data_IF_289799697062
#
_entry.id   IF_289799697062
#
_cell.length_a   1.000
_cell.length_b   1.000
_cell.length_c   1.000
_cell.angle_alpha   90.00
_cell.angle_beta   90.00
_cell.angle_gamma   90.00
#
_symmetry.space_group_name_H-M   'P 1'
#
loop_
_entity.id
_entity.type
_entity.pdbx_description
1 polymer ?
#
# COMPACT_ATOMS: atom_id res chain seq x y z
N UNK A 1 -69.92 24.58 -14.72
CA UNK A 1 -69.70 24.20 -13.37
C UNK A 1 -69.58 22.69 -12.78
N UNK A 2 -68.47 22.40 -12.47
CA UNK A 2 -67.98 20.92 -11.77
C UNK A 2 -69.49 20.40 -11.27
N UNK A 3 -70.07 19.25 -10.50
CA UNK A 3 -71.26 19.02 -10.14
C UNK A 3 -70.43 19.08 -8.79
N UNK A 4 -71.58 19.69 -8.17
CA UNK A 4 -71.52 19.46 -6.56
C UNK A 4 -71.04 18.16 -5.41
N UNK A 5 -71.52 17.12 -6.26
CA UNK A 5 -71.30 16.04 -5.69
C UNK A 5 -69.69 15.58 -5.88
N UNK A 6 -69.15 15.90 -6.98
CA UNK A 6 -67.60 15.58 -7.94
C UNK A 6 -66.52 16.71 -7.01
N UNK A 7 -66.99 17.43 -6.60
CA UNK A 7 -66.46 18.88 -5.64
C UNK A 7 -66.29 18.61 -4.32
N UNK A 8 -67.33 17.74 -3.77
CA UNK A 8 -66.86 17.35 -2.80
C UNK A 8 -66.44 15.81 -2.37
N UNK A 9 -66.27 15.00 -3.06
CA UNK A 9 -66.01 13.62 -3.43
C UNK A 9 -64.04 14.26 -3.29
N UNK A 10 -63.91 15.05 -4.68
CA UNK A 10 -62.34 15.63 -4.84
C UNK A 10 -61.34 16.17 -3.02
N UNK A 11 -62.46 16.82 -2.65
CA UNK A 11 -61.91 17.83 -1.29
C UNK A 11 -61.48 16.49 -0.30
N UNK A 12 -62.87 15.64 -0.20
CA UNK A 12 -62.70 15.04 1.22
C UNK A 12 -61.48 13.83 0.88
N UNK A 13 -60.88 13.30 -1.00
CA UNK A 13 -59.89 12.96 -1.31
C UNK A 13 -58.22 13.58 -0.78
N UNK A 14 -58.64 14.44 -0.83
CA UNK A 14 -57.31 15.86 -1.00
C UNK A 14 -57.11 16.09 0.41
N UNK A 15 -58.53 16.25 1.34
CA UNK A 15 -58.24 16.07 2.94
C UNK A 15 -57.68 14.79 3.53
N UNK A 16 -58.22 13.82 3.26
CA UNK A 16 -57.77 12.50 3.04
C UNK A 16 -55.77 12.05 3.07
N UNK A 17 -55.50 12.89 2.05
CA UNK A 17 -54.15 12.60 1.52
C UNK A 17 -53.62 13.38 2.18
N UNK A 18 -53.92 14.56 2.81
CA UNK A 18 -53.43 15.96 3.69
C UNK A 18 -53.23 15.24 4.91
N UNK A 19 -54.10 14.78 5.52
CA UNK A 19 -53.95 13.71 6.57
C UNK A 19 -53.27 12.68 7.00
N UNK A 20 -52.94 12.14 5.82
CA UNK A 20 -51.96 10.56 5.47
C UNK A 20 -50.85 10.92 5.21
N UNK A 21 -50.52 12.65 4.58
CA UNK A 21 -49.26 12.87 4.36
C UNK A 21 -48.44 13.46 5.70
N UNK A 22 -49.27 14.04 6.23
CA UNK A 22 -49.02 14.46 7.81
C UNK A 22 -48.60 13.55 9.07
N UNK A 23 -49.50 12.53 8.87
CA UNK A 23 -49.01 11.98 9.68
C UNK A 23 -47.80 10.61 9.14
N UNK A 24 -47.48 10.54 8.55
CA UNK A 24 -46.07 10.16 7.53
C UNK A 24 -45.04 10.73 7.94
N UNK A 25 -45.38 12.36 7.89
CA UNK A 25 -44.17 13.80 8.29
C UNK A 25 -43.98 13.24 9.74
N UNK A 26 -44.44 12.95 10.96
CA UNK A 26 -44.48 12.74 12.16
C UNK A 26 -44.02 11.72 12.37
N UNK A 27 -43.79 10.65 11.23
CA UNK A 27 -42.99 9.43 12.56
C UNK A 27 -41.35 10.29 12.15
N UNK A 28 -40.53 9.06 12.95
CA UNK A 28 -39.34 9.44 13.19
C UNK A 28 -38.70 8.68 11.93
N UNK A 29 -37.51 9.79 11.21
CA UNK A 29 -36.19 8.82 10.22
C UNK A 29 -35.70 8.03 11.37
N UNK A 30 -35.31 6.51 10.74
CA UNK A 30 -35.21 5.40 10.94
C UNK A 30 -33.73 5.27 10.89
N UNK A 31 -32.08 5.74 11.50
CA UNK A 31 -31.19 4.98 11.26
C UNK A 31 -30.64 3.40 10.62
N UNK A 32 -30.12 3.04 9.64
CA UNK A 32 -29.82 1.58 9.79
C UNK A 32 -28.92 1.30 8.71
N UNK A 33 -28.16 0.48 9.58
CA UNK A 33 -26.87 0.44 9.37
C UNK A 33 -26.31 -1.55 9.49
N UNK A 34 -26.10 -2.48 8.69
CA UNK A 34 -26.26 -3.53 9.44
C UNK A 34 -27.65 -4.41 10.03
N UNK A 35 -27.57 -4.66 11.14
CA UNK A 35 -28.94 -5.43 11.47
C UNK A 35 -29.12 -4.32 12.47
N UNK A 36 -28.92 -3.06 12.67
CA UNK A 36 -29.16 -1.87 13.56
C UNK A 36 -30.34 -1.38 12.75
N UNK A 37 -31.10 -1.00 13.55
CA UNK A 37 -32.21 0.02 13.43
C UNK A 37 -32.51 0.90 14.29
N UNK A 38 -32.33 2.08 14.72
CA UNK A 38 -32.65 3.30 16.13
C UNK A 38 -33.14 4.20 15.30
N UNK A 39 -34.10 4.61 16.33
CA UNK A 39 -34.90 6.45 15.59
C UNK A 39 -33.67 7.49 15.50
N UNK A 40 -34.03 8.18 14.62
CA UNK A 40 -33.12 9.27 14.94
C UNK A 40 -34.27 10.67 15.40
N UNK A 41 -34.26 11.02 16.95
CA UNK A 41 -34.65 11.58 17.95
C UNK A 41 -34.42 13.28 17.72
N UNK A 42 -33.09 13.46 17.29
CA UNK A 42 -32.78 14.99 16.84
C UNK A 42 -33.07 15.04 15.53
N UNK A 43 -33.59 16.01 15.47
CA UNK A 43 -34.61 16.45 13.97
C UNK A 43 -33.35 17.86 13.10
N UNK A 44 -32.49 18.29 13.83
CA UNK A 44 -31.31 19.00 13.36
C UNK A 44 -30.16 18.47 13.37
N UNK A 45 -30.31 16.33 13.59
CA UNK A 45 -29.12 16.06 13.09
C UNK A 45 -28.38 16.04 11.40
N UNK A 46 -26.95 16.42 11.47
CA UNK A 46 -26.68 16.06 10.50
C UNK A 46 -26.46 14.74 10.40
N UNK A 47 -25.99 14.30 8.69
CA UNK A 47 -25.52 12.66 8.56
C UNK A 47 -24.02 12.67 9.27
N UNK A 48 -23.36 13.72 9.46
CA UNK A 48 -21.91 13.70 10.53
C UNK A 48 -22.01 13.43 11.30
N UNK A 49 -23.05 13.95 12.08
CA UNK A 49 -23.59 13.65 13.77
C UNK A 49 -23.92 12.26 13.81
N UNK A 50 -24.64 11.66 12.79
CA UNK A 50 -24.96 10.36 13.06
C UNK A 50 -23.65 9.50 12.61
N UNK A 51 -22.58 9.65 11.86
CA UNK A 51 -21.22 8.78 11.63
C UNK A 51 -20.63 9.05 12.97
N UNK A 52 -20.77 10.46 13.88
CA UNK A 52 -19.70 10.20 15.23
C UNK A 52 -20.47 9.66 15.86
N UNK A 53 -22.01 9.69 15.98
CA UNK A 53 -22.91 8.77 17.31
C UNK A 53 -22.53 7.61 17.49
N UNK A 54 -22.05 6.88 16.15
CA UNK A 54 -22.09 5.10 15.81
C UNK A 54 -20.84 4.65 15.69
N UNK A 55 -20.05 5.53 15.13
CA UNK A 55 -18.29 4.95 14.92
C UNK A 55 -17.95 4.50 16.40
N UNK A 56 -18.33 4.99 17.49
CA UNK A 56 -17.67 4.14 18.63
C UNK A 56 -17.91 2.53 18.61
N UNK A 57 -19.41 2.12 18.28
CA UNK A 57 -20.04 0.55 17.99
C UNK A 57 -19.41 0.11 16.63
N UNK A 58 -19.52 1.03 15.35
CA UNK A 58 -19.21 0.82 14.11
C UNK A 58 -17.73 1.34 14.09
N UNK A 59 -16.57 0.44 14.05
CA UNK A 59 -15.07 1.14 14.06
C UNK A 59 -15.06 1.23 12.32
N UNK A 60 -15.74 0.92 11.55
CA UNK A 60 -15.60 0.63 10.21
C UNK A 60 -15.93 1.83 9.65
N UNK A 61 -17.36 3.13 10.55
CA UNK A 61 -17.51 4.16 9.94
C UNK A 61 -16.60 5.29 10.40
N UNK A 62 -15.55 5.07 10.59
CA UNK A 62 -14.46 6.66 11.22
C UNK A 62 -14.34 6.94 10.76
N UNK A 63 -13.49 6.53 9.30
CA UNK A 63 -13.12 7.45 7.75
C UNK A 63 -14.45 8.01 7.42
N UNK A 64 -14.82 9.63 7.68
CA UNK A 64 -15.74 10.13 6.87
C UNK A 64 -15.72 10.48 5.36
N UNK A 65 -14.23 10.16 5.08
CA UNK A 65 -14.25 10.25 3.49
C UNK A 65 -14.51 9.31 2.66
N UNK A 66 -14.96 7.99 3.64
CA UNK A 66 -14.73 6.83 2.80
C UNK A 66 -16.58 6.10 2.91
N UNK A 67 -17.26 7.07 3.96
CA UNK A 67 -18.69 6.71 3.90
C UNK A 67 -19.77 7.32 2.99
N UNK A 68 -20.43 6.80 2.34
CA UNK A 68 -21.69 7.58 1.71
C UNK A 68 -22.85 7.39 2.38
N UNK A 69 -24.22 8.18 2.00
CA UNK A 69 -25.36 8.40 2.99
C UNK A 69 -26.40 8.14 1.97
N UNK A 70 -27.18 7.72 1.81
CA UNK A 70 -28.53 7.62 1.54
C UNK A 70 -29.71 8.03 2.39
N UNK A 71 -30.96 8.57 1.87
CA UNK A 71 -32.23 8.44 2.40
C UNK A 71 -33.60 7.36 1.67
N UNK A 72 -33.71 6.44 2.17
CA UNK A 72 -35.26 5.72 1.51
C UNK A 72 -36.30 5.70 1.87
N UNK A 73 -37.13 6.47 1.07
CA UNK A 73 -38.83 6.65 2.21
C UNK A 73 -39.46 5.81 0.97
N UNK A 74 -40.08 4.85 1.06
CA UNK A 74 -40.80 4.13 0.73
C UNK A 74 -40.32 3.37 -0.83
N UNK A 75 -40.27 3.54 -2.17
CA UNK A 75 -39.82 3.59 -3.20
C UNK A 75 -38.80 4.76 -3.63
N UNK A 76 -38.82 5.50 -3.50
CA UNK A 76 -37.62 6.81 -2.94
C UNK A 76 -36.97 6.89 -2.43
N UNK A 77 -35.53 7.16 -3.00
CA UNK A 77 -34.27 6.84 -2.63
C UNK A 77 -33.52 8.40 -3.18
N UNK A 78 -32.86 8.97 -2.29
CA UNK A 78 -32.32 10.01 -2.55
C UNK A 78 -30.91 9.78 -1.52
N UNK A 79 -29.68 10.09 -2.99
CA UNK A 79 -28.13 10.42 -2.22
C UNK A 79 -27.79 11.50 -1.44
N UNK A 80 -27.51 11.65 -0.40
CA UNK A 80 -26.69 12.69 0.31
C UNK A 80 -25.94 13.42 -0.46
N UNK A 81 -25.44 14.73 -0.75
CA UNK A 81 -24.27 15.36 -1.05
C UNK A 81 -23.39 15.96 -0.24
N UNK A 82 -23.67 16.39 0.77
CA UNK A 82 -22.95 17.33 2.08
C UNK A 82 -23.35 16.68 3.15
N UNK A 83 -22.83 15.31 3.39
CA UNK A 83 -23.08 14.71 5.29
C UNK A 83 -22.72 15.46 6.17
N UNK A 84 -21.73 16.86 6.07
CA UNK A 84 -21.85 17.77 7.27
C UNK A 84 -22.37 18.51 7.17
N UNK A 85 -23.61 18.88 6.07
CA UNK A 85 -24.34 20.39 6.40
C UNK A 85 -25.88 20.17 6.22
N UNK A 86 -26.18 18.46 5.10
CA UNK A 86 -27.47 18.46 5.01
C UNK A 86 -28.35 18.19 6.07
N UNK A 87 -29.15 18.40 6.72
CA UNK A 87 -30.08 17.56 7.55
C UNK A 87 -30.89 16.23 7.15
N UNK A 88 -30.86 15.51 8.40
CA UNK A 88 -32.21 14.35 7.83
C UNK A 88 -33.44 14.75 7.57
N UNK A 89 -34.10 15.44 8.78
CA UNK A 89 -35.07 15.51 8.25
C UNK A 89 -35.66 16.98 7.23
N UNK A 90 -34.91 17.66 6.76
CA UNK A 90 -34.54 18.10 5.20
C UNK A 90 -34.72 17.25 4.00
N UNK A 91 -33.97 17.00 4.12
CA UNK A 91 -34.13 15.43 2.78
C UNK A 91 -35.37 14.38 3.34
N UNK A 92 -35.60 14.22 4.41
CA UNK A 92 -37.10 13.64 4.24
C UNK A 92 -38.14 13.69 4.10
N UNK A 93 -38.45 15.76 4.77
CA UNK A 93 -39.60 16.50 4.08
C UNK A 93 -38.96 16.78 2.29
N UNK A 94 -37.92 17.00 1.69
CA UNK A 94 -38.06 16.78 0.24
C UNK A 94 -38.25 15.41 -0.48
N UNK A 95 -38.15 14.39 -0.06
CA UNK A 95 -38.77 13.19 -0.41
C UNK A 95 -40.44 13.07 -0.25
N UNK A 96 -40.71 13.45 0.70
CA UNK A 96 -42.04 13.67 1.48
C UNK A 96 -42.92 14.75 0.20
N UNK A 97 -41.98 15.39 0.28
CA UNK A 97 -42.59 17.12 -0.47
C UNK A 97 -42.79 16.53 -2.61
N UNK A 98 -41.74 15.22 -2.77
CA UNK A 98 -41.66 15.14 -3.86
C UNK A 98 -42.62 14.27 -4.59
N UNK A 99 -43.43 14.68 -6.33
CA UNK A 99 -44.06 13.91 -7.08
C UNK A 99 -43.82 12.17 -6.99
N UNK A 100 -43.28 11.73 -6.87
CA UNK A 100 -42.94 10.81 -7.43
C UNK A 100 -42.99 9.79 -6.01
N UNK A 101 -42.95 9.84 -4.83
CA UNK A 101 -43.38 9.93 -3.37
C UNK A 101 -44.92 9.95 -3.26
N UNK A 102 -45.72 10.86 -3.51
CA UNK A 102 -47.07 11.35 -3.52
C UNK A 102 -47.70 10.37 -4.46
N UNK A 103 -47.02 9.73 -5.60
CA UNK A 103 -47.85 9.47 -6.71
C UNK A 103 -47.59 7.85 -6.04
N UNK A 104 -46.48 7.10 -5.45
CA UNK A 104 -46.69 5.70 -5.59
C UNK A 104 -47.39 5.96 -4.24
N UNK A 105 -47.62 6.25 -3.38
CA UNK A 105 -48.23 6.58 -2.11
C UNK A 105 -49.98 6.17 -2.64
N UNK A 106 -50.30 6.84 -3.42
CA UNK A 106 -51.52 6.90 -4.06
C UNK A 106 -51.64 5.49 -4.79
N UNK A 107 -50.85 4.92 -5.73
CA UNK A 107 -50.80 3.79 -5.81
C UNK A 107 -50.37 2.26 -4.70
N UNK A 108 -50.56 2.39 -4.23
CA UNK A 108 -49.98 1.37 -3.12
C UNK A 108 -50.57 0.13 -2.89
N UNK A 109 -50.46 -0.92 -2.84
CA UNK A 109 -51.54 -1.94 -2.51
C UNK A 109 -51.44 -2.53 -1.60
N UNK A 110 -50.25 -2.41 -1.02
CA UNK A 110 -50.01 -3.39 0.79
C UNK A 110 -49.88 -2.12 1.73
N UNK A 111 -49.95 -2.51 2.82
CA UNK A 111 -50.71 -2.21 4.03
C UNK A 111 -48.71 -1.26 4.75
N UNK A 112 -47.71 -2.19 3.88
CA UNK A 112 -46.16 -1.80 3.68
C UNK A 112 -46.21 -0.28 3.14
N UNK A 113 -46.93 -0.29 1.68
CA UNK A 113 -46.35 0.36 1.07
C UNK A 113 -47.15 1.82 1.05
N UNK A 114 -48.37 1.63 2.04
CA UNK A 114 -49.31 2.72 2.45
C UNK A 114 -48.40 3.33 3.81
N UNK A 115 -47.58 2.79 4.72
CA UNK A 115 -46.95 3.09 5.35
C UNK A 115 -45.54 2.77 5.68
N UNK A 116 -44.65 3.38 4.67
CA UNK A 116 -43.18 3.23 4.63
C UNK A 116 -42.82 3.74 5.40
N UNK A 117 -41.19 2.83 6.08
CA UNK A 117 -40.79 3.58 6.78
C UNK A 117 -39.56 4.45 6.12
N UNK A 118 -39.12 5.79 6.77
CA UNK A 118 -38.03 6.62 6.06
C UNK A 118 -36.30 5.87 6.66
N UNK A 119 -35.77 5.72 5.42
CA UNK A 119 -34.60 4.59 6.26
C UNK A 119 -33.28 5.87 6.02
N UNK A 120 -32.38 5.90 7.09
CA UNK A 120 -30.89 6.88 6.84
C UNK A 120 -30.02 5.72 6.83
N UNK A 121 -29.46 5.28 5.71
CA UNK A 121 -28.37 4.26 5.52
C UNK A 121 -27.15 4.86 5.00
N UNK A 122 -25.89 4.70 5.92
CA UNK A 122 -24.64 4.62 5.53
C UNK A 122 -24.28 3.47 5.14
N UNK A 123 -23.36 3.50 4.19
CA UNK A 123 -22.37 2.21 3.17
C UNK A 123 -20.98 2.72 3.51
N UNK A 124 -19.88 2.01 3.16
CA UNK A 124 -18.86 2.31 2.86
C UNK A 124 -18.57 2.21 1.34
N UNK A 125 -17.91 3.42 0.40
CA UNK A 125 -18.16 3.25 -0.68
C UNK A 125 -17.58 2.45 -1.19
N UNK A 126 -17.42 1.33 -2.30
CA UNK A 126 -16.45 0.38 -2.44
C UNK A 126 -15.42 1.06 -3.06
N UNK A 127 -14.53 1.22 -2.07
CA UNK A 127 -12.70 1.34 -2.87
C UNK A 127 -13.06 -0.07 -3.61
N UNK A 128 -12.54 0.23 -4.96
CA UNK A 128 -11.81 -1.43 -5.14
C UNK A 128 -10.65 -1.07 -5.12
N UNK A 129 -10.59 -1.85 -4.18
CA UNK A 129 -9.20 -2.91 -3.86
C UNK A 129 -9.05 -3.88 -5.42
N UNK A 130 -7.76 -3.20 -5.81
CA UNK A 130 -7.29 -3.56 -6.99
C UNK A 130 -8.94 -3.34 -7.94
N UNK A 131 -8.04 -3.39 -9.35
CA UNK A 131 -8.47 -3.33 -11.04
C UNK A 131 -9.47 -2.27 -11.11
N UNK A 132 -8.75 -1.67 -12.53
CA UNK A 132 -9.29 -0.91 -13.31
C UNK A 132 -9.36 0.35 -13.31
N UNK A 133 -8.08 0.93 -13.72
CA UNK A 133 -8.46 2.75 -13.68
C UNK A 133 -9.28 3.02 -14.53
N UNK A 134 -9.58 3.95 -13.50
CA UNK A 134 -11.06 4.91 -13.40
C UNK A 134 -11.18 5.08 -15.15
N UNK A 135 -12.77 4.98 -15.15
CA UNK A 135 -13.65 5.13 -16.82
C UNK A 135 -12.98 6.60 -17.72
N UNK A 136 -12.38 7.28 -17.00
CA UNK A 136 -11.50 8.48 -17.65
C UNK A 136 -9.63 8.08 -17.52
N UNK A 137 -9.66 7.02 -17.35
CA UNK A 137 -7.95 6.76 -17.43
C UNK A 137 -7.66 5.48 -18.17
N UNK A 138 -6.72 5.61 -18.68
CA UNK A 138 -6.22 4.68 -19.63
C UNK A 138 -4.65 3.97 -19.66
N UNK A 139 -4.23 2.69 -19.18
CA UNK A 139 -2.75 2.29 -19.57
C UNK A 139 -2.48 2.02 -20.98
N UNK A 140 -1.76 3.21 -21.32
CA UNK A 140 -1.04 2.15 -23.10
C UNK A 140 0.59 2.58 -22.88
N UNK A 141 0.80 1.58 -23.46
CA UNK A 141 2.16 0.91 -23.66
C UNK A 141 3.24 2.21 -24.60
N UNK A 142 2.63 2.76 -25.57
CA UNK A 142 2.84 3.73 -26.31
C UNK A 142 1.99 5.01 -26.64
N UNK A 143 3.37 5.41 -27.52
CA UNK A 143 2.30 7.31 -27.95
C UNK A 143 1.31 7.28 -28.84
N UNK A 144 1.17 5.92 -29.48
CA UNK A 144 0.67 5.44 -30.90
C UNK A 144 -0.56 4.93 -30.35
N UNK A 145 -1.10 3.96 -29.06
CA UNK A 145 -1.65 3.73 -28.69
C UNK A 145 -2.37 4.61 -27.88
N UNK A 146 -1.59 5.65 -27.01
CA UNK A 146 -2.18 6.93 -26.22
C UNK A 146 -2.80 7.71 -27.72
N UNK A 147 -2.39 7.87 -28.59
CA UNK A 147 -3.90 8.26 -29.58
C UNK A 147 -4.72 8.09 -30.23
N UNK A 148 -5.04 6.64 -30.20
CA UNK A 148 -6.40 6.19 -30.25
C UNK A 148 -7.51 5.88 -29.28
N UNK A 149 -7.03 6.26 -28.05
CA UNK A 149 -7.77 6.47 -26.75
C UNK A 149 -8.75 7.85 -26.88
N UNK A 150 -9.59 7.59 -26.32
CA UNK A 150 -10.71 9.36 -26.43
C UNK A 150 -10.48 9.51 -24.93
N UNK A 151 -9.51 8.69 -23.92
CA UNK A 151 -9.86 8.95 -22.66
C UNK A 151 -9.12 9.82 -22.35
N UNK A 152 -9.67 11.03 -21.43
CA UNK A 152 -8.76 12.58 -21.47
C UNK A 152 -7.42 12.14 -20.24
N UNK A 153 -7.18 11.15 -19.78
CA UNK A 153 -6.03 10.73 -19.15
C UNK A 153 -5.62 9.60 -19.55
N UNK A 154 -4.62 9.78 -19.57
CA UNK A 154 -3.43 8.49 -20.40
C UNK A 154 -2.13 8.00 -19.07
N UNK A 155 -1.64 7.03 -18.68
CA UNK A 155 -0.55 6.63 -18.10
C UNK A 155 0.40 5.58 -19.16
N UNK A 156 1.65 6.65 -18.94
CA UNK A 156 2.83 5.86 -19.65
C UNK A 156 3.62 5.15 -19.52
N UNK A 157 4.69 4.33 -19.80
CA UNK A 157 5.91 3.88 -19.51
C UNK A 157 6.76 4.52 -20.12
N UNK A 158 7.66 4.79 -19.95
CA UNK A 158 9.16 5.77 -20.81
C UNK A 158 10.38 4.94 -20.78
N UNK A 159 11.06 5.00 -21.48
CA UNK A 159 12.88 4.60 -21.38
C UNK A 159 13.38 4.84 -20.34
N UNK A 160 13.30 5.93 -19.60
CA UNK A 160 13.58 6.04 -18.41
C UNK A 160 13.60 5.10 -16.85
N UNK A 161 12.53 4.18 -17.35
CA UNK A 161 12.15 3.93 -16.21
C UNK A 161 10.49 4.38 -15.72
N UNK A 162 10.35 5.67 -15.99
CA UNK A 162 9.29 6.47 -15.14
C UNK A 162 8.14 5.93 -16.02
N UNK A 163 7.16 6.20 -15.19
CA UNK A 163 5.69 6.48 -16.07
C UNK A 163 4.89 7.90 -16.17
N UNK A 164 4.74 8.70 -17.17
CA UNK A 164 4.09 9.76 -17.31
C UNK A 164 2.67 9.74 -17.33
N UNK A 165 2.25 10.88 -16.72
CA UNK A 165 0.89 11.21 -16.92
C UNK A 165 0.08 12.20 -17.99
N UNK A 166 -0.20 11.69 -19.09
CA UNK A 166 -0.51 12.49 -20.15
C UNK A 166 -2.50 13.06 -20.22
N UNK A 167 -2.58 14.32 -20.10
CA UNK A 167 -3.85 14.80 -19.95
C UNK A 167 -4.00 15.58 -21.81
N UNK A 168 -5.33 15.22 -21.63
CA UNK A 168 -5.90 15.79 -23.43
C UNK A 168 -7.20 16.80 -22.53
N UNK A 169 -7.22 18.01 -23.45
CA UNK A 169 -8.27 19.50 -23.21
C UNK A 169 -8.63 19.78 -24.39
N UNK A 170 -9.21 21.11 -24.44
CA UNK A 170 -9.70 21.71 -25.57
C UNK A 170 -8.49 22.44 -26.28
N UNK A 171 -7.02 23.19 -24.83
CA UNK A 171 -5.93 23.51 -25.36
C UNK A 171 -4.68 22.97 -25.81
N UNK A 172 -5.06 21.25 -25.32
CA UNK A 172 -3.93 20.45 -26.28
C UNK A 172 -3.64 19.28 -25.23
N UNK A 173 -2.58 18.46 -25.37
CA UNK A 173 -2.17 17.78 -24.85
C UNK A 173 -0.84 18.20 -23.89
N UNK A 174 -0.81 17.15 -22.17
CA UNK A 174 0.33 17.93 -21.66
C UNK A 174 0.33 15.88 -21.00
N UNK A 175 1.97 16.38 -21.04
CA UNK A 175 2.91 15.12 -20.65
C UNK A 175 3.65 15.61 -19.15
N UNK A 176 3.55 14.78 -18.52
CA UNK A 176 4.37 15.16 -16.84
C UNK A 176 4.50 13.91 -16.11
N UNK A 177 5.87 13.84 -15.80
CA UNK A 177 5.78 12.08 -14.61
C UNK A 177 4.86 12.16 -13.65
N UNK A 178 4.32 11.17 -13.91
CA UNK A 178 3.45 10.85 -12.99
C UNK A 178 3.83 10.74 -11.21
N UNK A 179 3.26 10.92 -10.18
CA UNK A 179 3.11 10.56 -8.71
C UNK A 179 2.14 10.44 -8.33
N UNK A 180 2.36 9.30 -7.21
CA UNK A 180 1.87 8.90 -6.63
C UNK A 180 0.16 8.20 -7.45
N UNK A 181 0.44 7.10 -8.33
CA UNK A 181 -0.30 6.41 -9.23
C UNK A 181 -1.37 5.51 -8.20
N UNK A 182 -2.67 6.03 -7.70
CA UNK A 182 -3.27 4.90 -6.97
C UNK A 182 -3.73 3.49 -7.11
N UNK A 183 -3.82 3.32 -8.36
CA UNK A 183 -4.35 2.73 -9.43
C UNK A 183 -3.71 1.48 -9.25
N UNK A 184 -2.35 1.83 -9.10
CA UNK A 184 -0.78 1.11 -9.14
C UNK A 184 -0.47 0.97 -7.56
N UNK A 185 -0.14 -1.06 -7.39
CA UNK A 185 0.40 -1.19 -5.97
C UNK A 185 1.95 -0.84 -5.47
N UNK A 186 2.04 -0.52 -4.83
CA UNK A 186 3.42 0.43 -4.43
C UNK A 186 4.31 -1.24 -4.19
N UNK A 187 5.34 -0.90 -4.96
CA UNK A 187 6.49 -2.27 -5.13
C UNK A 187 7.65 -1.52 -5.13
N UNK A 188 8.17 -2.44 -3.24
CA UNK A 188 9.46 -2.00 -3.21
C UNK A 188 10.63 -3.08 -3.74
N UNK A 189 11.99 -2.57 -3.87
CA UNK A 189 13.21 -3.58 -3.98
C UNK A 189 12.72 -4.74 -2.90
N UNK A 190 12.70 -6.01 -3.56
CA UNK A 190 13.16 -6.99 -2.23
C UNK A 190 13.55 -7.99 -3.01
N UNK A 191 13.89 -9.20 -1.88
CA UNK A 191 14.67 -10.68 -3.08
C UNK A 191 13.75 -11.19 -2.29
N UNK A 192 13.17 -12.49 -2.80
CA UNK A 192 12.38 -13.92 -2.01
C UNK A 192 13.28 -15.17 -3.02
N UNK A 193 13.79 -15.62 -1.81
CA UNK A 193 14.46 -16.92 -1.70
C UNK A 193 13.92 -17.94 -2.13
N UNK A 194 13.92 -18.42 -3.49
CA UNK A 194 13.98 -19.86 -4.22
C UNK A 194 14.13 -20.74 -3.24
N UNK A 195 15.18 -20.67 -2.64
CA UNK A 195 16.24 -22.23 -2.24
C UNK A 195 16.45 -21.96 -0.47
N UNK A 196 16.51 -22.72 -0.01
CA UNK A 196 16.62 -22.88 1.53
C UNK A 196 17.77 -21.69 1.74
N UNK A 197 18.03 -21.97 3.54
CA UNK A 197 19.07 -21.06 3.50
C UNK A 197 20.15 -21.65 3.36
N UNK A 198 21.55 -20.80 3.26
CA UNK A 198 22.66 -21.82 3.54
C UNK A 198 23.10 -21.86 4.48
N UNK A 199 23.35 -23.52 4.65
CA UNK A 199 23.68 -24.10 6.47
C UNK A 199 24.92 -23.55 6.88
N UNK A 200 24.30 -22.96 8.07
CA UNK A 200 25.37 -23.08 9.28
C UNK A 200 26.93 -23.68 9.39
N UNK A 201 26.88 -24.63 8.79
CA UNK A 201 28.59 -25.28 8.63
C UNK A 201 28.93 -24.63 7.23
N UNK A 202 28.15 -24.46 6.23
CA UNK A 202 28.68 -24.04 5.08
C UNK A 202 29.09 -22.67 5.47
N UNK A 203 28.50 -21.75 5.83
CA UNK A 203 29.12 -20.29 6.67
C UNK A 203 30.15 -20.51 7.15
N UNK A 204 30.15 -21.37 8.11
CA UNK A 204 31.53 -21.77 9.17
C UNK A 204 33.01 -22.02 8.09
N UNK A 205 33.26 -22.54 7.43
CA UNK A 205 34.01 -22.97 6.59
C UNK A 205 34.38 -22.26 5.78
N UNK A 206 33.63 -21.73 4.94
CA UNK A 206 33.95 -20.48 4.36
C UNK A 206 34.80 -19.03 4.97
N UNK A 207 34.50 -18.59 6.60
CA UNK A 207 34.55 -18.16 7.69
C UNK A 207 36.27 -18.53 7.77
N UNK A 208 36.08 -19.45 8.42
CA UNK A 208 37.64 -20.69 8.37
C UNK A 208 38.77 -20.47 7.29
N UNK A 209 37.87 -20.49 6.21
CA UNK A 209 39.17 -20.46 5.12
C UNK A 209 39.46 -18.97 4.79
N UNK A 210 38.52 -17.62 4.86
CA UNK A 210 38.99 -16.79 4.86
C UNK A 210 39.82 -16.07 5.70
N UNK A 211 39.84 -16.40 7.08
CA UNK A 211 40.60 -16.08 8.28
C UNK A 211 41.92 -16.71 8.16
N UNK A 212 41.92 -18.23 7.66
CA UNK A 212 43.67 -18.42 7.36
C UNK A 212 43.81 -17.55 6.22
N UNK A 213 43.75 -17.09 5.23
CA UNK A 213 44.27 -16.84 3.68
C UNK A 213 44.53 -14.82 4.55
N UNK A 214 43.56 -14.42 5.51
CA UNK A 214 43.83 -13.30 6.38
C UNK A 214 44.90 -12.77 6.94
N UNK A 215 44.99 -14.15 7.75
CA UNK A 215 46.49 -14.37 9.10
C UNK A 215 47.97 -14.81 8.22
N UNK A 216 47.81 -15.29 7.18
CA UNK A 216 48.87 -16.17 6.23
C UNK A 216 49.25 -14.90 5.20
N UNK A 217 48.43 -14.33 4.48
CA UNK A 217 48.84 -13.72 3.56
C UNK A 217 48.40 -11.83 3.77
N UNK A 218 47.06 -11.72 4.20
CA UNK A 218 46.45 -10.62 4.56
C UNK A 218 45.92 -10.22 3.00
N UNK A 219 45.27 -10.91 2.69
CA UNK A 219 44.73 -11.05 0.84
C UNK A 219 43.27 -11.26 0.65
N UNK A 220 42.30 -10.78 -0.18
CA UNK A 220 41.28 -10.98 -0.60
C UNK A 220 41.68 -12.25 -1.03
N UNK A 221 40.15 -13.18 -0.45
CA UNK A 221 39.88 -14.52 -1.61
C UNK A 221 38.60 -14.46 -1.88
N UNK A 222 38.01 -15.26 -3.16
CA UNK A 222 36.98 -15.59 -3.39
C UNK A 222 36.40 -17.10 -3.19
N UNK A 223 35.01 -17.42 -3.00
CA UNK A 223 34.33 -18.61 -2.78
C UNK A 223 33.21 -18.56 -3.60
N UNK A 224 33.00 -19.49 -4.33
CA UNK A 224 31.73 -19.79 -5.15
C UNK A 224 30.87 -20.41 -4.00
N UNK A 225 29.65 -20.28 -3.60
CA UNK A 225 28.55 -21.13 -3.55
C UNK A 225 27.66 -21.82 -4.56
N UNK A 226 28.05 -22.97 -4.81
CA UNK A 226 26.79 -23.36 -5.47
C UNK A 226 25.61 -24.02 -4.84
N UNK A 227 24.34 -24.49 -5.45
CA UNK A 227 23.52 -25.42 -5.04
C UNK A 227 23.02 -26.62 -6.05
N UNK A 228 23.23 -27.86 -5.70
CA UNK A 228 23.26 -28.72 -6.94
C UNK A 228 21.75 -29.30 -6.77
N UNK A 229 20.97 -29.14 -7.68
CA UNK A 229 19.65 -29.06 -7.59
C UNK A 229 19.27 -30.69 -8.13
N UNK A 230 20.34 -31.60 -7.87
CA UNK A 230 20.16 -33.73 -7.76
C UNK A 230 19.89 -33.35 -6.41
N UNK A 231 20.92 -33.37 -5.69
CA UNK A 231 21.36 -33.66 -4.20
C UNK A 231 20.32 -32.86 -3.04
N UNK A 232 20.00 -31.48 -3.53
CA UNK A 232 19.67 -30.31 -2.79
C UNK A 232 20.37 -30.11 -2.00
N UNK A 233 21.85 -29.60 -2.41
CA UNK A 233 22.84 -29.59 -1.03
C UNK A 233 23.35 -28.27 -1.68
N UNK A 234 23.80 -27.68 -0.95
CA UNK A 234 24.98 -26.45 -1.29
C UNK A 234 26.94 -26.78 -1.22
N UNK A 235 27.01 -26.56 -1.91
CA UNK A 235 28.97 -26.50 -2.40
C UNK A 235 29.50 -25.32 -2.42
N UNK A 236 30.45 -25.76 -1.93
CA UNK A 236 31.79 -24.68 -1.53
C UNK A 236 32.85 -24.66 -2.96
N UNK A 237 33.02 -23.65 -4.15
CA UNK A 237 33.68 -23.76 -4.88
C UNK A 237 34.80 -23.40 -4.53
N UNK A 238 36.17 -23.45 -4.77
CA UNK A 238 37.04 -22.06 -4.76
C UNK A 238 37.60 -21.90 -5.87
N UNK A 239 37.49 -21.03 -7.00
CA UNK A 239 37.78 -21.02 -8.43
C UNK A 239 39.58 -20.65 -8.51
N UNK A 240 40.20 -21.65 -9.16
CA UNK A 240 41.33 -20.67 -9.33
C UNK A 240 41.77 -19.20 -9.52
N UNK A 241 42.21 -18.57 -8.87
CA UNK A 241 42.10 -17.22 -8.60
C UNK A 241 43.48 -16.22 -8.25
N UNK A 242 43.49 -15.40 -9.04
CA UNK A 242 44.88 -14.48 -8.41
C UNK A 242 44.90 -13.14 -7.24
N UNK A 243 45.18 -13.30 -6.42
CA UNK A 243 44.71 -12.87 -5.01
C UNK A 243 46.06 -11.22 -4.57
N UNK A 244 44.84 -10.41 -3.97
CA UNK A 244 45.87 -9.34 -3.56
C UNK A 244 45.40 -8.72 -2.62
N UNK A 245 46.19 -7.71 -1.87
CA UNK A 245 45.65 -6.84 -0.64
C UNK A 245 44.08 -6.60 -0.67
N UNK A 246 43.46 -6.09 -2.23
CA UNK A 246 42.19 -5.04 -2.22
C UNK A 246 41.63 -6.05 -3.55
N UNK A 247 41.85 -7.04 -4.07
CA UNK A 247 41.23 -7.10 -4.80
C UNK A 247 41.47 -9.27 -5.21
N UNK A 248 40.64 -9.75 -5.69
CA UNK A 248 40.81 -11.25 -5.94
C UNK A 248 40.16 -10.99 -7.56
N UNK A 249 40.88 -12.09 -8.27
CA UNK A 249 40.39 -12.27 -9.62
C UNK A 249 40.03 -13.11 -10.15
N UNK A 250 39.14 -13.70 -10.23
CA UNK A 250 38.71 -15.47 -10.51
C UNK A 250 39.15 -15.64 -11.97
N UNK A 251 40.18 -16.94 -12.14
CA UNK A 251 40.61 -16.78 -13.73
C UNK A 251 39.22 -17.71 -14.37
N UNK A 252 39.33 -17.04 -15.62
CA UNK A 252 37.94 -18.08 -15.92
C UNK A 252 38.06 -19.69 -16.41
N UNK A 253 37.53 -20.14 -15.65
CA UNK A 253 37.14 -21.59 -15.60
C UNK A 253 35.68 -22.22 -16.83
N UNK A 254 35.67 -23.02 -16.89
CA UNK A 254 34.03 -23.86 -18.00
C UNK A 254 32.90 -23.38 -16.99
N UNK A 255 32.17 -22.82 -17.77
CA UNK A 255 30.78 -22.60 -16.35
C UNK A 255 30.25 -24.38 -16.15
N UNK A 256 29.71 -24.09 -14.93
CA UNK A 256 29.21 -24.72 -14.33
C UNK A 256 28.43 -25.56 -14.70
N UNK A 257 28.36 -26.83 -14.46
CA UNK A 257 27.29 -28.03 -15.14
C UNK A 257 25.34 -27.41 -14.96
N UNK A 258 24.85 -28.00 -15.74
CA UNK A 258 23.77 -26.87 -15.95
C UNK A 258 22.75 -27.60 -14.05
N UNK A 259 23.13 -28.95 -13.90
CA UNK A 259 23.34 -29.30 -12.81
C UNK A 259 23.05 -28.48 -11.23
N UNK A 260 24.27 -27.73 -11.14
CA UNK A 260 24.54 -26.35 -10.48
C UNK A 260 24.23 -25.14 -10.71
N UNK A 261 23.47 -24.57 -9.80
CA UNK A 261 23.21 -23.25 -9.56
C UNK A 261 24.27 -22.38 -8.97
N UNK A 262 24.65 -20.93 -9.29
CA UNK A 262 25.73 -20.36 -8.93
C UNK A 262 24.64 -19.41 -7.69
N UNK A 263 24.94 -19.56 -6.96
CA UNK A 263 23.98 -19.01 -5.88
C UNK A 263 24.78 -17.77 -5.19
N UNK A 264 25.88 -17.77 -4.48
CA UNK A 264 27.07 -16.57 -3.94
C UNK A 264 28.12 -16.70 -4.67
N UNK A 265 28.15 -15.29 -5.24
CA UNK A 265 29.97 -14.77 -5.04
C UNK A 265 30.02 -14.14 -3.28
N UNK A 266 31.16 -14.92 -3.17
CA UNK A 266 31.67 -14.79 -1.64
C UNK A 266 32.98 -14.05 -1.23
N UNK A 267 33.43 -13.09 -1.20
CA UNK A 267 34.82 -12.50 -1.27
C UNK A 267 35.04 -11.76 -0.19
N UNK A 268 36.53 -12.07 0.40
CA UNK A 268 36.90 -11.63 2.17
C UNK A 268 37.57 -10.20 1.55
N UNK A 269 37.44 -8.78 2.55
CA UNK A 269 38.32 -8.05 2.83
C UNK A 269 39.70 -8.33 3.60
N UNK A 270 39.53 -9.09 4.11
CA UNK A 270 40.99 -9.74 4.98
C UNK A 270 40.68 -8.63 6.58
N UNK A 271 41.42 -7.65 6.81
CA UNK A 271 41.60 -7.05 8.06
C UNK A 271 40.28 -5.58 7.73
N UNK A 272 40.07 -5.16 6.37
CA UNK A 272 38.97 -4.09 6.13
C UNK A 272 38.01 -4.34 6.10
N UNK A 273 36.95 -3.61 6.23
CA UNK A 273 35.89 -3.38 6.77
C UNK A 273 34.74 -4.03 5.01
N UNK A 274 33.83 -5.10 5.69
CA UNK A 274 33.23 -5.56 4.86
C UNK A 274 32.08 -4.50 3.92
N UNK A 275 32.24 -3.76 3.05
CA UNK A 275 31.34 -2.83 1.85
C UNK A 275 31.84 -3.18 1.09
N UNK A 276 30.83 -3.21 0.22
CA UNK A 276 31.32 -3.39 -1.37
C UNK A 276 32.01 -1.84 -1.77
N UNK A 277 32.95 -2.25 -2.94
CA UNK A 277 33.41 -1.15 -3.52
C UNK A 277 32.68 -0.51 -4.86
N UNK A 278 33.06 -0.01 -5.81
CA UNK A 278 33.07 0.99 -6.62
C UNK A 278 33.50 -0.60 -7.92
N UNK A 279 34.10 -0.97 -7.28
CA UNK A 279 34.71 -2.00 -8.86
C UNK A 279 34.19 -3.75 -8.42
N UNK A 280 33.15 -3.60 -6.98
CA UNK A 280 32.71 -5.01 -6.39
C UNK A 280 31.48 -4.54 -7.46
N UNK A 281 30.61 -3.33 -7.69
CA UNK A 281 29.87 -2.96 -8.38
C UNK A 281 29.26 -3.44 -10.14
N UNK A 282 30.97 -2.83 -10.24
CA UNK A 282 30.90 -2.86 -12.05
C UNK A 282 31.70 -4.21 -12.22
N UNK A 283 32.03 -5.20 -11.55
CA UNK A 283 32.02 -6.67 -11.59
C UNK A 283 30.61 -7.77 -11.36
N UNK A 284 29.85 -7.55 -10.35
CA UNK A 284 28.85 -7.75 -10.15
C UNK A 284 27.55 -7.50 -10.86
N UNK A 285 27.64 -8.01 -12.03
CA UNK A 285 26.36 -7.91 -12.82
C UNK A 285 25.20 -8.67 -12.90
N UNK A 286 25.79 -10.06 -12.85
CA UNK A 286 24.55 -11.40 -12.80
C UNK A 286 23.80 -11.01 -11.55
N UNK A 287 22.42 -11.89 -12.10
CA UNK A 287 21.44 -11.54 -11.18
C UNK A 287 21.70 -12.54 -10.11
N UNK A 288 22.42 -12.79 -8.87
CA UNK A 288 23.06 -13.59 -8.35
C UNK A 288 23.13 -13.15 -6.11
N UNK A 289 22.94 -13.68 -5.84
CA UNK A 289 23.19 -13.20 -4.04
C UNK A 289 25.27 -12.88 -4.30
N UNK A 290 25.40 -11.65 -3.21
CA UNK A 290 26.32 -11.20 -3.72
C UNK A 290 27.48 -10.96 -1.85
N UNK A 291 28.16 -11.36 -1.34
CA UNK A 291 28.76 -11.32 0.26
C UNK A 291 30.04 -11.06 0.32
N UNK A 292 30.25 -9.91 1.32
CA UNK A 292 31.76 -9.76 1.27
C UNK A 292 31.64 -9.73 3.06
N UNK A 293 32.98 -10.50 3.75
CA UNK A 293 33.37 -10.87 4.78
C UNK A 293 34.80 -9.69 5.23
N UNK A 294 34.62 -9.00 5.89
CA UNK A 294 35.91 -8.27 6.41
C UNK A 294 36.30 -8.26 8.09
N UNK A 295 37.51 -7.47 8.32
CA UNK A 295 37.58 -7.01 9.89
C UNK A 295 38.06 -8.90 10.90
N UNK A 296 38.71 -9.20 9.73
CA UNK A 296 39.34 -11.27 10.43
C UNK A 296 39.98 -10.09 11.55
N UNK A 297 40.66 -9.47 11.53
CA UNK A 297 41.32 -8.86 12.78
C UNK A 297 40.50 -8.79 14.39
N UNK A 298 39.54 -9.08 14.27
CA UNK A 298 38.67 -8.71 15.17
C UNK A 298 38.14 -10.33 16.14
N UNK A 299 37.30 -10.33 16.71
CA UNK A 299 36.39 -11.34 17.38
C UNK A 299 35.78 -11.64 16.42
N UNK A 300 34.89 -10.83 16.25
CA UNK A 300 33.82 -11.55 15.02
C UNK A 300 33.73 -10.60 13.74
N UNK A 301 33.74 -11.45 12.86
CA UNK A 301 34.23 -10.69 11.08
C UNK A 301 32.58 -9.43 11.02
N UNK A 302 33.04 -8.67 10.35
CA UNK A 302 31.72 -8.09 9.80
C UNK A 302 31.07 -8.42 8.00
N UNK A 303 29.89 -8.42 8.08
CA UNK A 303 29.62 -9.51 6.50
C UNK A 303 28.43 -8.75 6.56
N UNK A 304 28.53 -8.54 5.05
CA UNK A 304 27.48 -7.73 4.09
C UNK A 304 26.96 -8.53 3.24
N UNK A 305 25.84 -8.78 2.48
CA UNK A 305 25.44 -9.40 1.57
C UNK A 305 23.98 -8.55 1.23
N UNK A 306 24.06 -8.58 -0.42
CA UNK A 306 23.14 -8.09 -1.29
C UNK A 306 22.65 -8.72 -2.42
N UNK A 307 21.69 -8.95 -2.70
CA UNK A 307 21.17 -9.16 -4.18
C UNK A 307 21.42 -8.37 -5.28
N UNK A 308 22.01 -8.95 -6.07
CA UNK A 308 22.11 -8.45 -7.57
C UNK A 308 20.81 -8.39 -8.57
N UNK A 309 20.33 -7.24 -9.02
CA UNK A 309 19.55 -7.46 -10.17
C UNK A 309 19.68 -7.16 -11.84
N UNK A 310 20.49 -7.10 -12.08
CA UNK A 310 20.71 -6.35 -13.78
C UNK A 310 21.38 -5.27 -13.38
N UNK A 311 22.90 -5.30 -12.32
CA UNK A 311 23.34 -4.04 -12.08
C UNK A 311 22.83 -3.09 -10.91
N UNK A 312 21.59 -3.54 -10.32
CA UNK A 312 21.24 -3.12 -9.47
C UNK A 312 21.19 -3.49 -8.02
N UNK A 313 21.60 -3.26 -6.68
CA UNK A 313 21.79 -4.28 -5.62
C UNK A 313 20.51 -3.84 -4.46
N UNK A 314 20.04 -4.97 -3.79
CA UNK A 314 19.58 -4.66 -2.67
C UNK A 314 20.22 -5.81 -1.64
N UNK A 315 20.28 -4.58 -0.73
CA UNK A 315 20.64 -5.40 0.73
C UNK A 315 20.21 -5.68 1.82
N UNK A 316 20.50 -7.16 2.37
CA UNK A 316 20.07 -8.30 2.91
C UNK A 316 20.99 -8.07 4.20
N UNK A 317 19.93 -8.60 5.07
CA UNK A 317 20.40 -9.45 6.28
C UNK A 317 20.76 -10.42 6.20
N UNK A 318 22.33 -10.64 6.92
CA UNK A 318 22.72 -11.94 6.33
C UNK A 318 22.11 -13.35 6.48
N UNK A 319 21.21 -12.79 8.31
CA UNK A 319 19.96 -13.82 8.29
C UNK A 319 19.21 -13.92 7.24
N UNK A 320 18.55 -13.31 6.60
CA UNK A 320 17.88 -14.24 5.45
C UNK A 320 18.68 -14.70 4.35
N UNK A 321 19.95 -15.01 4.09
CA UNK A 321 20.52 -15.72 3.44
C UNK A 321 21.27 -17.50 4.34
N UNK A 322 21.84 -16.65 5.12
CA UNK A 322 22.93 -17.75 5.90
C UNK A 322 21.68 -18.69 7.18
N UNK A 323 21.61 -19.80 7.31
CA UNK A 323 21.64 -20.39 8.44
C UNK A 323 22.48 -20.12 9.24
N UNK A 324 21.85 -19.33 10.83
CA UNK A 324 22.28 -19.26 11.97
C UNK A 324 21.88 -18.43 12.95
N UNK A 325 21.47 -18.78 14.04
CA UNK A 325 21.42 -17.67 15.63
C UNK A 325 22.74 -17.23 15.44
N UNK A 326 22.79 -16.46 15.23
CA UNK A 326 24.01 -15.02 15.44
C UNK A 326 23.99 -14.43 16.95
N UNK A 327 22.65 -14.22 17.21
CA UNK A 327 22.29 -14.31 18.82
C UNK A 327 21.83 -15.09 19.55
N UNK A 328 22.39 -15.81 20.63
CA UNK A 328 21.31 -16.81 21.30
C UNK A 328 20.45 -16.25 21.91
N UNK A 329 19.37 -16.63 22.08
CA UNK A 329 18.10 -16.20 22.80
C UNK A 329 18.95 -15.37 24.10
N UNK A 330 17.70 -15.06 24.47
CA UNK A 330 17.52 -14.46 26.52
C UNK A 330 16.79 -14.82 27.36
N UNK A 331 16.57 -14.86 28.45
CA UNK A 331 15.71 -14.52 29.24
C UNK A 331 14.39 -13.72 28.97
N UNK A 332 13.12 -13.45 28.33
CA UNK A 332 12.31 -12.25 28.28
C UNK A 332 12.14 -11.19 29.47
N UNK A 333 12.28 -11.97 30.48
CA UNK A 333 12.04 -11.14 31.77
C UNK A 333 12.86 -9.98 32.19
N UNK A 334 14.41 -10.04 31.10
CA UNK A 334 14.40 -9.39 31.06
C UNK A 334 14.53 -8.23 30.49
N UNK A 335 13.59 -7.86 29.70
CA UNK A 335 13.06 -6.74 29.45
C UNK A 335 12.22 -6.43 30.04
N UNK A 336 11.45 -7.13 31.41
CA UNK A 336 10.68 -6.49 32.69
C UNK A 336 11.67 -5.51 33.21
N UNK A 337 12.75 -5.53 33.38
CA UNK A 337 13.77 -4.68 34.26
C UNK A 337 13.67 -3.28 33.23
N UNK A 338 13.50 -3.48 32.32
CA UNK A 338 13.95 -2.37 31.44
C UNK A 338 13.13 -1.06 32.23
N UNK A 339 13.37 0.15 32.23
CA UNK A 339 12.39 1.30 32.06
C UNK A 339 13.18 2.14 31.19
N UNK A 340 12.15 2.96 30.52
CA UNK A 340 12.62 3.76 29.48
C UNK A 340 12.48 5.30 30.08
N UNK A 341 13.67 5.97 29.95
CA UNK A 341 13.85 6.88 30.85
C UNK A 341 13.20 7.87 30.11
N UNK A 342 12.28 9.24 30.73
CA UNK A 342 11.45 9.90 29.91
C UNK A 342 12.04 11.08 28.83
N UNK A 343 11.83 10.52 27.60
CA UNK A 343 12.62 11.48 26.35
C UNK A 343 12.24 13.14 26.94
N UNK A 344 13.31 13.71 27.81
CA UNK A 344 13.59 15.16 28.04
C UNK A 344 13.52 15.47 26.16
N UNK A 345 12.41 16.55 26.19
CA UNK A 345 11.99 17.40 24.76
C UNK A 345 13.50 17.95 24.33
N UNK A 346 14.12 17.29 23.28
CA UNK A 346 15.69 17.67 22.64
C UNK A 346 14.98 19.42 22.10
N UNK A 347 15.45 19.83 23.43
CA UNK A 347 15.56 21.90 22.63
C UNK A 347 16.23 21.78 21.96
N UNK A 348 15.28 21.90 20.39
CA UNK A 348 15.82 21.93 19.35
C UNK A 348 16.29 23.42 19.63
N UNK A 349 17.97 23.46 19.73
CA UNK A 349 18.59 24.74 19.25
C UNK A 349 18.29 25.25 17.69
N UNK A 350 17.78 26.53 17.34
CA UNK A 350 17.65 27.01 16.28
C UNK A 350 18.49 26.78 15.59
N UNK A 351 19.36 26.26 14.54
CA UNK A 351 20.57 26.82 13.70
C UNK A 351 20.11 28.16 13.40
N UNK A 352 21.01 29.49 13.81
CA UNK A 352 20.88 31.08 13.00
C UNK A 352 21.66 29.99 11.66
N UNK A 353 20.94 29.91 10.37
CA UNK A 353 21.53 29.78 9.40
C UNK A 353 21.82 31.26 9.25
N UNK A 354 23.19 31.49 9.46
CA UNK A 354 24.04 32.56 9.34
C UNK A 354 24.08 32.33 7.25
N UNK A 355 23.58 33.83 6.73
CA UNK A 355 23.92 33.66 5.39
C UNK A 355 25.14 34.11 5.41
N UNK A 356 25.74 32.97 4.60
CA UNK A 356 26.59 33.76 3.58
C UNK A 356 26.77 33.40 2.15
N UNK A 357 26.33 34.19 1.12
CA UNK A 357 26.03 34.04 -0.29
C UNK A 357 27.95 34.38 -0.36
N UNK A 358 28.30 33.34 -1.33
CA UNK A 358 29.17 34.20 -2.69
C UNK A 358 29.07 32.66 -3.78
N UNK A 359 29.03 33.00 -4.80
CA UNK A 359 28.79 32.42 -5.64
C UNK A 359 30.58 31.95 -6.07
N UNK A 360 30.40 31.23 -6.70
CA UNK A 360 31.36 31.14 -7.95
C UNK A 360 31.15 30.04 -8.91
N UNK A 361 31.32 30.02 -9.99
CA UNK A 361 31.17 29.99 -11.54
C UNK A 361 32.04 28.35 -11.50
#
# INVERSE_FOLDING_TARGET
MLDPFEAALKNAEQQSEKRMLEALAAKPAIFSYAKVKEEIEDRDATFEDLRQKYEADFPELSDSKTISWTVNYGKTTKSVSNPGSDKVYEIKAEIENSKAFKDALKKAKTDADKNPECTVKAFKKAQSKGEALSGFKEFCLTKADALKTEKPIVLLPSKDGRVYEQRTNEIGRFTAPAENIRELESITPSFESALPKIPAHIFSKIMGFFKSISDELHYEVLVHILYDTEEKEYIIKVPKQRISHVAVNSEAEEPYPERYIHVVDFHSHNTMPAVFSETDNDDEKETRLYAVAGRFDRTFPEITVRAGCAGKFIYLPPEEVFEGNFFGDFPKEWKENIRFAEETPRRIIPHIRRFFGEERI
#
